data_IF_675710405578
#
_entry.id   IF_675710405578
#
_cell.length_a   1.000
_cell.length_b   1.000
_cell.length_c   1.000
_cell.angle_alpha   90.00
_cell.angle_beta   90.00
_cell.angle_gamma   90.00
#
_symmetry.space_group_name_H-M   'P 1'
#
loop_
_entity.id
_entity.type
_entity.pdbx_description
1 polymer ?
#
# COMPACT_ATOMS: atom_id res chain seq x y z
N UNK A 1 6.90 21.23 -3.48
CA UNK A 1 6.39 21.21 -2.25
C UNK A 1 6.28 19.70 -1.61
N UNK A 2 7.38 19.61 -0.84
CA UNK A 2 7.49 17.85 -0.46
C UNK A 2 6.98 17.71 0.97
N UNK A 3 6.42 16.72 1.15
CA UNK A 3 5.46 16.68 2.63
C UNK A 3 6.39 15.82 3.70
N UNK A 4 5.60 16.78 4.69
CA UNK A 4 6.51 16.50 5.79
C UNK A 4 6.52 15.54 6.89
N UNK A 5 5.83 14.68 6.12
CA UNK A 5 5.41 13.39 6.58
C UNK A 5 6.02 12.26 5.48
N UNK A 6 6.17 11.10 6.08
CA UNK A 6 6.92 9.67 5.36
C UNK A 6 5.94 8.89 4.53
N UNK A 7 4.78 9.05 4.38
CA UNK A 7 3.27 8.53 3.96
C UNK A 7 3.39 7.94 2.38
N UNK A 8 4.45 8.90 2.00
CA UNK A 8 4.73 8.55 -0.02
C UNK A 8 6.63 8.47 0.13
N UNK A 9 7.01 8.09 0.82
CA UNK A 9 8.58 7.88 1.03
C UNK A 9 8.62 6.34 -0.16
N UNK A 10 7.63 5.84 0.38
CA UNK A 10 7.17 4.59 -0.21
C UNK A 10 5.95 4.61 -0.93
N UNK A 11 5.48 4.01 -1.51
CA UNK A 11 4.02 3.74 -2.94
C UNK A 11 4.22 2.95 -4.08
N UNK A 12 3.61 1.88 -3.78
CA UNK A 12 3.19 0.47 -4.82
C UNK A 12 1.84 0.34 -5.53
N UNK A 13 1.43 1.19 -6.59
CA UNK A 13 0.47 0.86 -7.33
C UNK A 13 0.21 -0.52 -7.35
N UNK A 14 -0.99 -1.10 -6.97
CA UNK A 14 -1.73 -2.06 -7.33
C UNK A 14 -2.59 -2.53 -8.42
N UNK A 15 -2.31 -3.76 -9.06
CA UNK A 15 -3.21 -4.02 -10.02
C UNK A 15 -4.52 -4.11 -9.40
N UNK A 16 -5.26 -4.08 -8.57
CA UNK A 16 -6.35 -3.77 -8.13
C UNK A 16 -7.60 -2.67 -8.34
N UNK A 17 -6.63 -1.38 -8.85
CA UNK A 17 -7.22 -0.27 -9.53
C UNK A 17 -7.97 -0.65 -10.94
N UNK A 18 -7.09 -1.49 -11.48
CA UNK A 18 -7.17 -1.56 -13.07
C UNK A 18 -7.64 -3.16 -13.16
N UNK A 19 -7.33 -4.48 -12.79
CA UNK A 19 -7.72 -5.36 -13.53
C UNK A 19 -9.08 -6.61 -12.56
N UNK A 20 -9.07 -5.67 -11.00
CA UNK A 20 -10.06 -6.09 -10.19
C UNK A 20 -11.35 -5.28 -9.42
N UNK A 21 -11.35 -4.17 -10.29
CA UNK A 21 -11.95 -2.67 -9.67
C UNK A 21 -13.18 -3.71 -9.89
N UNK A 22 -13.92 -3.18 -8.43
CA UNK A 22 -15.55 -3.37 -8.85
C UNK A 22 -16.50 -2.51 -7.93
N UNK A 23 -17.36 -2.02 -8.02
CA UNK A 23 -18.65 -1.36 -7.81
C UNK A 23 -18.63 -1.73 -5.99
N UNK A 24 -18.34 -0.48 -5.21
CA UNK A 24 -18.36 -0.32 -4.04
C UNK A 24 -17.58 -1.36 -3.19
N UNK A 25 -16.34 -1.65 -3.81
CA UNK A 25 -15.13 -2.60 -3.17
C UNK A 25 -14.09 -1.45 -3.30
N UNK A 26 -13.77 -0.30 -3.01
CA UNK A 26 -12.84 0.46 -3.01
C UNK A 26 -12.11 0.89 -4.26
N UNK A 27 -11.76 2.16 -4.85
CA UNK A 27 -10.61 2.76 -5.53
C UNK A 27 -9.46 3.42 -5.17
N UNK A 28 -8.25 3.69 -5.89
CA UNK A 28 -7.02 3.84 -5.71
C UNK A 28 -6.18 3.35 -4.38
N UNK A 29 -6.00 1.94 -4.75
CA UNK A 29 -5.97 0.76 -3.44
C UNK A 29 -4.29 0.74 -3.76
N UNK A 30 -3.18 1.14 -2.67
CA UNK A 30 -1.89 0.95 -2.69
C UNK A 30 -1.52 0.49 -1.81
N UNK A 31 -0.15 0.33 -2.07
CA UNK A 31 0.58 -0.21 -0.70
C UNK A 31 1.63 0.67 -0.26
N UNK A 32 1.46 1.24 0.74
CA UNK A 32 2.48 2.73 1.20
C UNK A 32 2.50 2.42 2.42
N UNK A 33 3.81 3.30 3.55
CA UNK A 33 3.99 3.55 4.70
C UNK A 33 2.39 4.17 5.02
N UNK A 34 2.61 3.48 6.90
CA UNK A 34 1.54 3.44 8.10
C UNK A 34 1.70 5.04 8.58
N UNK A 35 0.24 5.89 8.72
CA UNK A 35 0.72 6.88 9.60
C UNK A 35 0.58 6.11 10.95
N UNK A 36 1.61 7.81 11.37
CA UNK A 36 1.36 7.10 13.45
C UNK A 36 0.63 6.62 13.91
N UNK A 37 0.43 5.51 15.02
CA UNK A 37 -0.37 5.21 15.50
C UNK A 37 -1.27 3.92 14.83
N UNK A 38 -0.73 3.85 13.45
CA UNK A 38 -1.46 2.70 12.89
C UNK A 38 -3.44 2.87 12.52
N UNK A 39 -3.86 3.79 12.28
CA UNK A 39 -5.08 4.35 12.08
C UNK A 39 -5.42 3.05 10.93
N UNK A 40 -6.80 2.22 10.74
CA UNK A 40 -7.22 1.83 9.54
C UNK A 40 -7.41 2.45 8.49
N UNK A 41 -6.73 1.78 7.45
CA UNK A 41 -7.15 2.28 5.91
C UNK A 41 -8.07 1.96 5.16
N UNK A 42 -9.12 2.58 4.59
CA UNK A 42 -10.15 2.96 3.84
C UNK A 42 -9.88 1.77 2.05
N UNK A 43 -9.05 0.99 2.72
CA UNK A 43 -8.77 -0.36 1.90
C UNK A 43 -7.13 -0.42 1.37
N UNK A 44 -6.50 0.65 1.82
CA UNK A 44 -5.04 0.22 0.79
C UNK A 44 -4.14 -0.30 2.42
N UNK A 45 -3.31 -1.03 1.65
CA UNK A 45 -2.32 -1.77 2.45
C UNK A 45 -1.28 -1.08 2.96
N UNK A 46 -1.14 -0.97 4.43
CA UNK A 46 -0.19 -0.08 4.98
C UNK A 46 0.81 -0.78 6.12
N UNK A 47 2.08 -0.83 5.98
CA UNK A 47 2.88 -1.10 6.84
C UNK A 47 4.06 -0.03 7.75
N UNK A 48 4.50 -0.74 8.72
CA UNK A 48 5.88 -0.01 9.21
C UNK A 48 6.73 0.32 8.21
N UNK A 49 7.45 1.76 8.07
CA UNK A 49 8.98 1.72 7.59
C UNK A 49 9.71 0.70 7.70
N UNK A 50 9.98 0.23 9.09
CA UNK A 50 10.58 -0.83 9.56
C UNK A 50 10.54 -2.06 8.58
N UNK A 51 8.90 -2.60 8.15
CA UNK A 51 8.49 -3.61 7.71
C UNK A 51 8.55 -3.37 5.86
N UNK A 52 8.38 -2.06 5.77
CA UNK A 52 8.83 -1.83 4.66
C UNK A 52 9.82 -1.89 3.81
N UNK A 53 11.07 -1.66 4.58
CA UNK A 53 12.13 -1.98 4.54
C UNK A 53 12.20 -3.49 4.12
N UNK A 54 11.87 -4.42 4.31
CA UNK A 54 12.01 -5.71 4.53
C UNK A 54 11.34 -6.19 3.37
N UNK A 55 10.18 -5.89 3.11
CA UNK A 55 8.93 -6.39 2.22
C UNK A 55 9.73 -5.78 0.65
N UNK A 56 10.03 -4.09 0.80
CA UNK A 56 10.52 -3.85 -0.33
C UNK A 56 11.16 -4.27 -1.54
N UNK A 57 12.11 -4.55 -1.11
CA UNK A 57 13.36 -5.79 -1.74
C UNK A 57 13.02 -7.05 -2.61
N UNK A 58 11.25 -7.04 -2.04
CA UNK A 58 10.80 -8.50 -2.74
C UNK A 58 9.85 -7.94 -3.76
N UNK A 59 9.69 -6.38 -3.72
CA UNK A 59 8.58 -6.28 -4.42
C UNK A 59 8.96 -5.88 -6.43
N UNK A 60 8.05 -6.85 -7.32
CA UNK A 60 8.82 -6.68 -8.37
C UNK A 60 7.15 -6.68 -9.42
N UNK A 61 7.00 -6.48 -10.69
CA UNK A 61 5.91 -6.65 -11.78
C UNK A 61 5.92 -7.81 -11.47
N UNK A 62 4.50 -8.37 -11.68
CA UNK A 62 4.03 -9.52 -11.95
C UNK A 62 3.90 -10.88 -10.54
N UNK A 63 4.38 -10.14 -9.06
CA UNK A 63 4.33 -10.29 -8.05
C UNK A 63 3.28 -10.64 -7.34
N UNK A 64 2.17 -11.12 -6.90
CA UNK A 64 0.75 -11.42 -6.01
C UNK A 64 1.30 -10.72 -4.58
N UNK A 65 0.49 -10.26 -4.28
CA UNK A 65 0.59 -9.74 -2.58
C UNK A 65 -0.15 -10.43 -2.17
N UNK A 66 -0.31 -10.96 -0.97
CA UNK A 66 -1.38 -11.29 -0.15
C UNK A 66 -1.85 -11.28 0.76
N UNK A 67 -3.16 -10.66 1.24
CA UNK A 67 -4.02 -10.24 2.06
C UNK A 67 -4.65 -11.49 3.38
N UNK A 68 -4.27 -11.74 4.18
CA UNK A 68 -4.56 -13.07 5.04
C UNK A 68 -5.13 -12.22 6.23
N UNK A 69 -6.11 -12.67 6.70
CA UNK A 69 -7.17 -12.94 8.24
C UNK A 69 -6.25 -13.32 9.13
#
# INVERSE_FOLDING_TARGET
MVRGDRLYDFVVILDWNFRSRARHRGSAIFFHIAKPDYPPTEGCIAVAPKDMMKIGPLLRSGRRLVVER
#
